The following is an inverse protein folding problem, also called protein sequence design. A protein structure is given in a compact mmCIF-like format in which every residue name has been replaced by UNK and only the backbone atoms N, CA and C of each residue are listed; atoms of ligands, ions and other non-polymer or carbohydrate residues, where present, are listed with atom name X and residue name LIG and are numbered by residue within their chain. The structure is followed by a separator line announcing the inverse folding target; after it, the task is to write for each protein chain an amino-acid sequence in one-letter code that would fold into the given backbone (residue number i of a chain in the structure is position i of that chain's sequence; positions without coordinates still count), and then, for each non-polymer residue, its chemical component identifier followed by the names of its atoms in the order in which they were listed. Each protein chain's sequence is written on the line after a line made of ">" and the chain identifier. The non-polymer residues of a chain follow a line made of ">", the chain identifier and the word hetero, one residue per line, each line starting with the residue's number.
data_IF_421247399192
#
_entry.id   IF_421247399192
#
_cell.length_a   1.000
_cell.length_b   1.000
_cell.length_c   1.000
_cell.angle_alpha   90.00
_cell.angle_beta   90.00
_cell.angle_gamma   90.00
#
_symmetry.space_group_name_H-M   'P 1'
#
loop_
_entity.id
_entity.type
_entity.pdbx_description
1 polymer ?
#
# COMPACT_ATOMS: atom_id res chain seq x y z
N UNK A 1 -43.44 -35.85 46.56
CA UNK A 1 -43.50 -35.79 44.99
C UNK A 1 -41.96 -34.56 44.63
N UNK A 2 -41.03 -34.68 44.95
CA UNK A 2 -40.20 -35.11 43.64
C UNK A 2 -39.78 -33.82 42.96
N UNK A 3 -39.07 -32.94 43.37
CA UNK A 3 -38.14 -32.15 42.46
C UNK A 3 -37.40 -32.61 41.15
N UNK A 4 -37.96 -31.93 39.53
CA UNK A 4 -37.22 -32.32 39.02
C UNK A 4 -36.05 -31.45 39.23
N UNK A 5 -34.83 -32.06 38.60
CA UNK A 5 -33.55 -31.28 38.44
C UNK A 5 -33.34 -31.14 36.87
N UNK A 6 -32.94 -29.93 37.06
CA UNK A 6 -32.55 -29.04 35.62
C UNK A 6 -31.06 -29.43 35.76
N UNK A 7 -30.37 -30.04 35.39
CA UNK A 7 -28.84 -29.98 35.03
C UNK A 7 -28.89 -29.13 34.27
N UNK A 8 -27.79 -27.87 34.68
CA UNK A 8 -26.89 -26.97 33.37
C UNK A 8 -25.52 -27.40 34.03
N UNK A 9 -25.43 -28.53 32.51
CA UNK A 9 -23.87 -28.49 32.71
C UNK A 9 -22.93 -27.14 32.75
N UNK A 10 -21.75 -27.33 33.57
CA UNK A 10 -21.12 -26.17 33.58
C UNK A 10 -19.43 -26.88 33.09
N UNK A 11 -19.52 -26.43 31.35
CA UNK A 11 -18.56 -26.19 30.56
C UNK A 11 -18.00 -25.49 29.75
N UNK A 12 -17.60 -24.40 30.39
CA UNK A 12 -16.10 -23.39 30.09
C UNK A 12 -17.27 -22.45 28.71
N UNK A 13 -17.32 -21.59 29.28
CA UNK A 13 -17.23 -20.24 28.77
C UNK A 13 -15.90 -19.91 29.60
N UNK A 14 -14.39 -20.29 28.84
CA UNK A 14 -13.10 -19.54 28.15
C UNK A 14 -13.03 -19.27 26.73
N UNK A 15 -12.87 -17.64 27.25
CA UNK A 15 -11.98 -17.79 26.09
C UNK A 15 -12.58 -16.05 24.89
N UNK A 16 -13.42 -15.28 25.63
CA UNK A 16 -13.54 -14.06 24.80
C UNK A 16 -12.23 -13.35 25.52
N UNK A 17 -10.76 -13.52 24.75
CA UNK A 17 -9.95 -12.75 25.13
C UNK A 17 -9.76 -12.09 24.37
N UNK A 18 -10.09 -10.63 24.62
CA UNK A 18 -9.64 -9.33 24.01
C UNK A 18 -8.55 -9.03 23.64
N UNK A 19 -9.05 -8.83 22.11
CA UNK A 19 -7.46 -8.35 21.53
C UNK A 19 -8.13 -7.52 20.07
N UNK A 20 -8.76 -6.98 20.32
CA UNK A 20 -9.33 -5.74 18.99
C UNK A 20 -9.61 -4.83 19.78
N UNK A 21 -8.70 -3.95 19.40
CA UNK A 21 -9.46 -2.19 19.85
C UNK A 21 -9.88 -2.05 18.28
N UNK A 22 -11.05 -2.21 18.41
CA UNK A 22 -12.00 -1.38 17.05
C UNK A 22 -13.06 -0.76 17.32
N UNK A 23 -13.52 0.56 18.11
CA UNK A 23 -14.79 0.58 18.46
C UNK A 23 -16.08 0.21 17.49
N UNK A 24 -15.66 0.15 16.00
CA UNK A 24 -16.64 -0.58 15.62
C UNK A 24 -17.34 -1.88 15.79
N UNK A 25 -16.85 -2.78 16.14
CA UNK A 25 -16.47 -4.02 16.54
C UNK A 25 -16.97 -4.19 18.06
N UNK A 26 -16.86 -3.40 19.01
CA UNK A 26 -17.63 -3.21 20.53
C UNK A 26 -19.13 -2.41 20.23
N UNK A 27 -19.40 -1.39 19.27
CA UNK A 27 -20.71 -1.38 18.98
C UNK A 27 -21.48 -2.10 18.30
N UNK A 28 -21.33 -2.82 17.03
CA UNK A 28 -21.47 -3.91 16.72
C UNK A 28 -22.01 -5.22 17.34
N UNK A 29 -21.19 -5.61 17.78
CA UNK A 29 -21.53 -6.84 19.13
C UNK A 29 -22.45 -5.98 20.12
N UNK A 30 -22.68 -4.73 20.86
CA UNK A 30 -23.90 -4.38 21.63
C UNK A 30 -24.58 -4.57 20.78
N UNK A 31 -24.64 -3.84 19.42
CA UNK A 31 -26.61 -3.76 18.88
C UNK A 31 -26.72 -5.32 18.74
N UNK A 32 -25.98 -6.35 18.27
CA UNK A 32 -26.33 -7.83 18.68
C UNK A 32 -26.69 -8.06 19.58
N UNK A 33 -26.13 -7.87 20.75
CA UNK A 33 -26.49 -8.24 21.79
C UNK A 33 -27.92 -7.70 22.57
N UNK A 34 -28.09 -6.54 21.92
CA UNK A 34 -29.54 -6.16 22.76
C UNK A 34 -31.13 -6.53 21.56
N UNK A 35 -30.48 -6.81 19.84
CA UNK A 35 -31.57 -7.49 19.53
C UNK A 35 -32.06 -9.03 19.65
N UNK A 36 -31.13 -10.04 20.73
CA UNK A 36 -31.37 -10.70 21.45
C UNK A 36 -31.99 -10.65 22.55
N UNK A 37 -31.81 -9.90 23.17
CA UNK A 37 -32.33 -9.16 24.13
C UNK A 37 -33.95 -9.09 24.25
N UNK A 38 -34.47 -8.63 22.98
CA UNK A 38 -36.26 -7.90 22.34
C UNK A 38 -36.98 -9.59 22.15
N UNK A 39 -36.10 -10.33 21.95
CA UNK A 39 -37.10 -11.75 21.81
C UNK A 39 -36.95 -12.40 22.54
N UNK A 40 -36.52 -12.20 24.14
CA UNK A 40 -36.90 -13.49 24.92
C UNK A 40 -38.16 -12.82 26.02
N UNK A 41 -38.95 -13.90 25.58
CA UNK A 41 -40.36 -14.01 26.58
C UNK A 41 -39.82 -14.01 28.32
N UNK A 42 -39.76 -12.88 28.75
CA UNK A 42 -40.31 -12.61 30.63
C UNK A 42 -41.29 -12.18 30.77
N UNK A 43 -41.92 -12.24 32.06
CA UNK A 43 -42.79 -10.93 32.69
C UNK A 43 -42.17 -9.69 32.35
N UNK A 44 -43.60 -9.06 32.00
CA UNK A 44 -43.64 -7.70 31.59
C UNK A 44 -42.48 -6.32 32.06
N UNK A 45 -42.80 -6.78 33.33
CA UNK A 45 -42.41 -5.64 34.24
C UNK A 45 -41.13 -5.76 34.57
N UNK A 46 -40.64 -6.91 34.65
CA UNK A 46 -39.09 -7.38 34.73
C UNK A 46 -38.23 -7.01 33.42
N UNK A 47 -38.90 -7.12 32.12
CA UNK A 47 -38.82 -6.58 31.11
C UNK A 47 -38.20 -5.13 30.97
N UNK A 48 -39.47 -4.46 31.44
CA UNK A 48 -38.92 -2.60 31.17
C UNK A 48 -37.92 -2.46 32.31
N UNK A 49 -37.30 -2.94 33.31
CA UNK A 49 -36.37 -2.77 33.99
C UNK A 49 -35.21 -3.09 33.21
N UNK A 50 -35.05 -4.12 32.91
CA UNK A 50 -33.58 -4.79 32.25
C UNK A 50 -33.45 -3.91 30.93
N UNK A 51 -34.22 -3.23 30.53
CA UNK A 51 -34.71 -2.55 29.20
C UNK A 51 -33.90 -0.82 29.35
N UNK A 52 -34.72 -0.87 30.42
CA UNK A 52 -34.17 0.71 30.91
C UNK A 52 -32.67 0.53 32.01
N UNK A 53 -31.94 -0.63 32.27
CA UNK A 53 -30.66 -0.51 32.52
C UNK A 53 -29.61 -0.94 31.21
N UNK A 54 -29.93 -1.56 30.83
CA UNK A 54 -29.08 -1.70 29.18
C UNK A 54 -29.07 -0.37 28.30
N UNK A 55 -30.43 0.29 28.56
CA UNK A 55 -30.07 1.37 27.28
C UNK A 55 -29.14 2.73 28.39
N UNK A 56 -29.02 2.69 29.62
CA UNK A 56 -28.38 3.24 30.57
C UNK A 56 -26.71 3.19 30.10
N UNK A 57 -26.69 1.35 30.28
CA UNK A 57 -25.40 0.91 30.07
C UNK A 57 -24.88 1.61 28.64
N UNK A 58 -25.76 1.30 27.14
CA UNK A 58 -25.46 1.32 25.99
C UNK A 58 -25.18 3.01 26.20
N UNK A 59 -25.63 3.96 26.96
CA UNK A 59 -25.36 5.57 26.58
C UNK A 59 -23.90 5.34 27.46
N UNK A 60 -23.48 4.95 28.34
CA UNK A 60 -22.21 5.52 29.18
C UNK A 60 -21.06 4.62 28.27
N UNK A 61 -21.17 3.70 27.41
CA UNK A 61 -20.33 2.81 26.51
C UNK A 61 -20.24 4.00 25.27
N UNK A 62 -21.27 4.58 24.94
CA UNK A 62 -21.26 5.42 23.35
C UNK A 62 -20.41 6.92 24.10
N UNK A 63 -21.08 7.68 25.03
CA UNK A 63 -20.21 7.86 25.88
C UNK A 63 -18.57 7.94 26.08
N UNK A 64 -18.43 6.82 26.69
CA UNK A 64 -17.03 6.76 26.49
C UNK A 64 -16.51 6.90 25.45
N UNK A 65 -16.70 5.85 24.58
CA UNK A 65 -16.23 6.02 22.83
C UNK A 65 -15.84 7.54 22.73
N UNK A 66 -17.04 8.18 22.35
CA UNK A 66 -16.94 9.94 22.24
C UNK A 66 -15.98 10.70 22.85
N UNK A 67 -15.81 10.21 23.91
CA UNK A 67 -14.92 10.81 25.12
C UNK A 67 -13.43 10.33 24.41
N UNK A 68 -13.11 9.59 24.14
CA UNK A 68 -11.69 8.90 23.57
C UNK A 68 -11.86 9.16 22.00
N UNK A 69 -12.48 9.34 21.10
CA UNK A 69 -12.50 10.07 19.76
C UNK A 69 -12.05 11.84 20.38
N UNK A 70 -12.67 11.86 20.77
CA UNK A 70 -12.34 14.01 21.21
C UNK A 70 -11.11 14.05 22.31
N UNK A 71 -10.60 12.99 22.79
CA UNK A 71 -8.93 12.90 23.11
C UNK A 71 -7.92 12.68 22.33
N UNK A 72 -8.16 11.68 21.08
CA UNK A 72 -7.72 11.44 19.93
C UNK A 72 -7.38 12.38 19.13
N UNK A 73 -8.37 12.90 18.59
CA UNK A 73 -8.59 14.28 17.90
C UNK A 73 -8.12 15.41 18.55
N UNK A 74 -7.67 15.65 19.84
CA UNK A 74 -6.92 16.98 20.90
C UNK A 74 -5.59 16.02 20.35
N UNK A 75 -5.07 15.19 20.52
CA UNK A 75 -3.78 14.82 20.55
C UNK A 75 -2.87 14.84 18.55
N UNK A 76 -4.56 14.51 17.94
CA UNK A 76 -3.92 14.93 16.69
C UNK A 76 -3.57 16.31 16.17
N UNK A 77 -4.44 17.24 16.24
CA UNK A 77 -4.37 18.54 16.39
C UNK A 77 -3.08 19.09 17.14
N UNK A 78 -2.93 19.02 18.49
CA UNK A 78 -1.47 19.16 18.96
C UNK A 78 -0.86 18.46 18.39
N UNK A 79 -0.42 16.98 17.98
CA UNK A 79 0.94 16.76 16.88
C UNK A 79 0.77 17.63 15.86
N UNK A 80 -0.13 18.02 15.21
CA UNK A 80 -0.37 19.01 13.77
C UNK A 80 0.72 20.47 14.30
N UNK A 81 0.22 21.13 15.43
CA UNK A 81 0.53 22.00 15.98
C UNK A 81 1.90 22.23 16.59
N UNK A 82 2.60 20.97 16.64
CA UNK A 82 3.42 20.75 17.41
C UNK A 82 4.85 19.72 16.80
N UNK A 83 4.42 19.55 15.80
CA UNK A 83 5.28 18.67 14.99
C UNK A 83 6.60 19.76 14.01
N UNK A 84 7.47 18.85 14.25
CA UNK A 84 8.73 19.82 14.37
C UNK A 84 8.61 20.31 12.25
N UNK A 85 8.43 21.12 11.64
CA UNK A 85 8.20 21.38 9.96
C UNK A 85 9.42 20.61 9.66
N UNK A 86 8.98 19.54 8.78
CA UNK A 86 9.64 18.80 7.98
C UNK A 86 9.89 19.51 6.62
N UNK A 87 11.04 20.06 5.91
CA UNK A 87 11.25 20.42 4.95
C UNK A 87 10.85 20.30 4.13
N UNK A 88 9.60 20.48 3.61
CA UNK A 88 8.53 19.84 2.44
C UNK A 88 10.22 20.14 0.90
N UNK A 89 10.19 18.70 0.26
CA UNK A 89 10.56 18.81 -1.31
C UNK A 89 10.41 19.39 -2.23
N UNK A 90 10.42 20.69 -2.63
CA UNK A 90 9.50 21.22 -3.92
C UNK A 90 9.67 20.27 -4.88
N UNK A 91 8.84 19.94 -5.58
CA UNK A 91 8.81 19.33 -6.87
C UNK A 91 9.27 20.47 -7.92
N UNK A 92 10.26 21.06 -8.06
CA UNK A 92 10.99 22.09 -9.00
C UNK A 92 10.33 21.88 -10.38
N UNK A 93 9.65 23.45 -10.96
CA UNK A 93 8.84 23.07 -12.20
C UNK A 93 10.39 22.70 -13.39
N UNK A 94 10.30 21.97 -14.64
CA UNK A 94 10.73 22.01 -15.83
C UNK A 94 11.48 23.36 -16.38
N UNK A 95 12.68 23.68 -16.72
CA UNK A 95 13.50 24.85 -17.62
C UNK A 95 12.32 25.19 -18.67
N UNK A 96 12.39 26.11 -19.04
CA UNK A 96 11.89 26.67 -20.25
C UNK A 96 12.21 25.39 -21.66
N UNK A 97 13.53 25.49 -21.76
CA UNK A 97 14.28 23.95 -22.57
C UNK A 97 13.57 23.28 -22.77
N UNK A 98 13.56 22.46 -21.16
CA UNK A 98 12.78 21.24 -21.12
C UNK A 98 11.31 20.91 -21.78
N UNK A 99 10.52 22.01 -21.12
CA UNK A 99 9.45 22.01 -21.61
C UNK A 99 9.06 22.11 -23.05
N UNK A 100 9.70 22.93 -23.67
CA UNK A 100 10.12 23.28 -25.10
C UNK A 100 10.35 21.71 -25.81
N UNK A 101 11.42 20.80 -25.17
CA UNK A 101 11.59 19.65 -25.60
C UNK A 101 10.47 18.64 -25.36
N UNK A 102 9.98 18.27 -24.18
CA UNK A 102 8.95 17.78 -23.88
C UNK A 102 7.89 18.10 -24.87
N UNK A 103 7.33 19.31 -25.35
CA UNK A 103 6.41 19.70 -26.40
C UNK A 103 6.49 19.10 -27.82
N UNK A 104 7.90 19.35 -28.06
CA UNK A 104 8.56 18.67 -29.08
C UNK A 104 8.18 17.39 -29.46
N UNK A 105 8.45 16.81 -28.21
CA UNK A 105 8.30 14.95 -28.00
C UNK A 105 6.88 15.05 -28.61
N UNK A 106 5.85 15.43 -27.95
CA UNK A 106 4.57 14.97 -27.95
C UNK A 106 3.86 15.15 -29.21
N UNK A 107 4.55 16.78 -29.87
CA UNK A 107 4.10 16.51 -31.25
C UNK A 107 4.36 16.57 -32.38
N UNK A 108 5.62 15.48 -31.99
CA UNK A 108 6.66 14.36 -32.92
C UNK A 108 5.04 13.34 -33.42
N UNK A 109 5.75 12.99 -34.69
CA UNK A 109 3.99 11.89 -35.17
C UNK A 109 5.59 11.01 -35.57
N UNK A 110 6.54 10.56 -35.11
CA UNK A 110 7.74 9.67 -35.41
C UNK A 110 6.91 8.83 -34.46
N UNK A 111 7.63 7.77 -35.17
CA UNK A 111 7.47 6.38 -34.65
C UNK A 111 8.90 5.35 -34.69
N UNK A 112 8.51 3.94 -34.35
CA UNK A 112 9.43 3.81 -33.68
C UNK A 112 10.40 3.98 -31.90
N UNK A 113 11.65 3.15 -31.65
CA UNK A 113 12.29 3.60 -30.51
C UNK A 113 12.67 4.84 -30.13
N UNK A 114 12.40 5.65 -28.91
CA UNK A 114 12.58 6.82 -28.51
C UNK A 114 13.74 6.44 -28.08
N UNK A 115 13.54 6.04 -26.92
CA UNK A 115 14.95 5.18 -25.94
C UNK A 115 14.99 4.21 -25.21
N UNK A 116 16.24 3.72 -25.18
CA UNK A 116 16.77 2.20 -24.71
C UNK A 116 17.78 2.75 -23.54
N UNK A 117 17.59 1.50 -22.26
CA UNK A 117 18.61 1.09 -22.04
C UNK A 117 18.46 -0.47 -21.83
N UNK A 118 19.14 -0.96 -20.53
CA UNK A 118 19.73 -2.01 -20.78
C UNK A 118 18.88 -3.33 -20.88
N UNK A 119 17.79 -3.24 -19.93
CA UNK A 119 16.38 -4.26 -19.94
C UNK A 119 15.37 -3.58 -20.47
N UNK A 120 15.02 -1.98 -20.83
CA UNK A 120 13.68 -1.93 -20.76
C UNK A 120 13.65 -0.60 -22.39
N UNK A 121 12.85 -0.60 -23.06
CA UNK A 121 12.59 -0.01 -24.03
C UNK A 121 11.06 1.25 -24.62
N UNK A 122 10.83 2.22 -24.67
CA UNK A 122 10.28 3.13 -24.93
C UNK A 122 10.14 3.44 -26.44
N UNK A 123 9.33 3.74 -27.20
CA UNK A 123 8.81 3.80 -28.49
C UNK A 123 8.03 5.56 -28.41
N UNK A 124 7.98 5.95 -29.29
CA UNK A 124 7.36 7.47 -29.29
C UNK A 124 6.03 7.07 -28.70
N UNK A 125 5.53 5.52 -29.02
CA UNK A 125 3.40 5.46 -28.99
C UNK A 125 3.41 5.47 -27.76
N UNK A 126 4.48 4.70 -26.07
CA UNK A 126 4.50 4.56 -25.05
C UNK A 126 4.69 5.60 -24.48
N UNK A 127 5.61 7.08 -25.06
CA UNK A 127 5.59 8.54 -24.49
C UNK A 127 4.18 9.24 -24.62
N UNK A 128 3.34 8.69 -25.45
CA UNK A 128 2.26 9.62 -25.38
C UNK A 128 1.33 9.00 -24.35
N UNK A 129 1.55 7.66 -23.50
CA UNK A 129 0.58 7.79 -22.40
C UNK A 129 1.53 8.33 -21.14
N UNK A 130 2.53 9.75 -20.97
CA UNK A 130 2.65 10.50 -20.55
C UNK A 130 1.72 12.10 -20.87
N UNK A 131 0.92 12.17 -21.85
CA UNK A 131 0.14 12.85 -21.62
C UNK A 131 -0.53 13.65 -20.22
N UNK A 132 -1.62 14.40 -20.63
CA UNK A 132 -2.00 15.18 -19.10
C UNK A 132 -3.30 13.69 -19.38
N UNK A 133 -4.14 13.70 -18.33
CA UNK A 133 -5.16 12.73 -18.47
C UNK A 133 -5.08 11.07 -19.17
N UNK A 134 -3.88 10.50 -18.98
CA UNK A 134 -3.63 8.82 -20.20
C UNK A 134 -2.91 8.29 -18.96
N UNK A 135 -3.31 6.86 -19.13
CA UNK A 135 -3.27 5.90 -18.76
C UNK A 135 -1.69 5.51 -18.87
N UNK A 136 -0.79 5.31 -18.15
CA UNK A 136 0.52 4.81 -18.25
C UNK A 136 0.43 3.51 -18.46
N UNK A 137 1.54 2.78 -19.14
CA UNK A 137 1.18 1.41 -19.80
C UNK A 137 2.89 1.00 -18.91
N UNK A 138 2.71 -0.31 -19.20
CA UNK A 138 4.00 -1.38 -18.66
C UNK A 138 4.95 -0.76 -19.43
N UNK A 139 5.24 -0.63 -20.86
CA UNK A 139 6.77 -0.01 -21.14
C UNK A 139 7.35 1.18 -20.09
N UNK A 140 6.45 2.39 -20.00
CA UNK A 140 6.70 3.13 -19.22
C UNK A 140 7.39 3.40 -17.96
N UNK A 141 6.48 2.71 -17.02
CA UNK A 141 6.71 1.85 -15.88
C UNK A 141 8.18 0.99 -15.50
N UNK A 142 8.29 0.35 -16.52
CA UNK A 142 9.51 -0.84 -16.51
C UNK A 142 10.83 0.18 -16.76
N UNK A 143 10.08 0.95 -17.72
CA UNK A 143 12.02 1.87 -17.91
C UNK A 143 11.86 2.68 -16.73
N UNK A 144 10.98 3.17 -16.32
CA UNK A 144 11.94 4.26 -15.03
C UNK A 144 11.94 3.51 -13.68
N UNK A 145 11.31 2.55 -13.36
CA UNK A 145 12.56 1.33 -12.79
C UNK A 145 13.74 1.08 -12.67
N UNK A 146 14.26 0.49 -14.43
CA UNK A 146 15.21 0.42 -14.61
C UNK A 146 16.04 1.72 -14.34
N UNK A 147 15.61 2.72 -14.53
CA UNK A 147 16.67 4.67 -14.31
C UNK A 147 16.84 4.64 -12.17
N UNK A 148 15.65 4.25 -11.72
CA UNK A 148 15.79 3.99 -10.04
C UNK A 148 16.84 3.20 -10.19
N UNK A 149 16.86 1.86 -10.90
CA UNK A 149 18.13 0.81 -10.46
C UNK A 149 19.33 1.31 -10.83
N UNK A 150 19.11 1.81 -11.84
CA UNK A 150 20.95 2.30 -12.88
C UNK A 150 20.93 3.54 -11.75
N UNK A 151 20.20 4.57 -10.94
CA UNK A 151 20.69 5.40 -10.05
C UNK A 151 21.33 4.78 -8.96
N UNK A 152 20.58 3.97 -8.09
CA UNK A 152 20.71 3.11 -7.27
C UNK A 152 22.09 2.57 -7.11
N UNK A 153 22.57 1.78 -8.35
CA UNK A 153 23.85 1.19 -8.55
C UNK A 153 25.27 1.98 -8.59
N UNK A 154 24.86 3.12 -9.03
CA UNK A 154 25.89 4.60 -9.44
C UNK A 154 26.40 5.16 -8.06
N UNK A 155 25.11 5.20 -6.66
CA UNK A 155 25.14 5.92 -5.82
C UNK A 155 25.56 4.91 -4.28
N UNK A 156 26.47 4.52 -3.72
CA UNK A 156 26.90 3.78 -2.72
C UNK A 156 25.77 4.52 -1.52
N UNK A 157 25.48 5.54 -1.29
CA UNK A 157 25.02 6.06 -0.08
C UNK A 157 23.41 5.78 -0.35
N UNK A 158 22.52 5.40 -1.40
CA UNK A 158 21.49 5.23 -1.59
C UNK A 158 21.46 3.57 -1.24
N UNK A 159 20.21 3.10 -0.95
CA UNK A 159 19.97 1.59 -0.37
C UNK A 159 19.57 1.15 -1.92
N UNK A 160 20.49 -0.09 -2.04
CA UNK A 160 20.62 -0.91 -2.91
C UNK A 160 19.27 -1.45 -3.07
N UNK A 161 18.61 -1.59 -4.16
CA UNK A 161 17.30 -1.87 -4.56
C UNK A 161 17.76 -3.22 -5.69
N UNK A 162 15.94 -3.65 -6.02
CA UNK A 162 15.80 -4.28 -7.08
C UNK A 162 14.22 -4.11 -7.87
N UNK A 163 14.53 -3.47 -8.37
CA UNK A 163 12.98 -3.85 -9.08
C UNK A 163 12.83 -4.75 -10.23
N UNK A 164 11.35 -5.39 -9.45
CA UNK A 164 10.94 -6.41 -10.81
C UNK A 164 9.90 -5.86 -11.86
N UNK A 165 9.81 -6.58 -12.89
CA UNK A 165 9.02 -5.77 -13.99
C UNK A 165 7.65 -5.97 -13.55
N UNK A 166 6.55 -5.26 -14.17
CA UNK A 166 5.25 -5.33 -14.20
C UNK A 166 4.53 -6.64 -13.57
N UNK A 167 5.28 -7.33 -14.39
CA UNK A 167 4.71 -9.07 -14.83
C UNK A 167 4.60 -10.05 -13.95
N UNK A 168 5.66 -9.55 -13.12
CA UNK A 168 6.03 -10.67 -12.18
C UNK A 168 5.07 -10.75 -10.76
N UNK A 169 4.44 -9.83 -10.37
CA UNK A 169 3.26 -9.98 -9.29
C UNK A 169 2.00 -10.97 -10.03
N UNK A 170 1.82 -10.50 -11.41
CA UNK A 170 0.60 -11.23 -12.21
C UNK A 170 0.96 -12.59 -12.11
N UNK A 171 2.21 -12.95 -12.50
CA UNK A 171 2.33 -14.25 -13.05
C UNK A 171 2.58 -14.99 -11.79
N UNK A 172 3.65 -14.59 -10.89
CA UNK A 172 3.28 -15.12 -9.38
C UNK A 172 2.23 -15.78 -8.70
N UNK A 173 1.38 -14.44 -8.91
CA UNK A 173 -0.36 -14.87 -8.30
C UNK A 173 -1.26 -16.11 -9.39
N UNK A 174 -0.59 -15.70 -10.49
CA UNK A 174 -1.71 -16.60 -11.52
C UNK A 174 -1.24 -18.03 -11.90
N UNK A 175 0.20 -18.10 -11.71
CA UNK A 175 0.92 -19.80 -12.37
C UNK A 175 2.03 -20.10 -11.36
N UNK A 176 1.88 -19.37 -10.19
CA UNK A 176 3.17 -19.86 -8.71
C UNK A 176 4.34 -19.11 -9.28
N UNK A 177 4.91 -19.58 -7.91
CA UNK A 177 6.64 -19.50 -7.63
C UNK A 177 7.44 -19.76 -8.96
N UNK A 178 6.80 -21.72 -8.82
CA UNK A 178 7.65 -22.18 -10.22
C UNK A 178 7.44 -21.67 -11.87
N UNK A 179 6.72 -20.77 -12.31
CA UNK A 179 7.29 -19.70 -13.29
C UNK A 179 8.25 -18.31 -13.01
N UNK A 180 8.19 -18.49 -11.93
CA UNK A 180 8.63 -16.96 -11.78
C UNK A 180 10.21 -16.96 -11.34
N UNK A 181 10.38 -18.13 -10.41
CA UNK A 181 11.86 -18.92 -9.68
C UNK A 181 13.34 -18.37 -10.67
N UNK A 182 12.87 -18.24 -11.87
CA UNK A 182 14.35 -18.10 -12.55
C UNK A 182 14.55 -16.99 -13.15
N UNK A 183 13.62 -15.76 -12.39
CA UNK A 183 13.94 -14.26 -13.10
C UNK A 183 14.37 -13.38 -12.26
N UNK A 184 14.96 -14.27 -10.90
CA UNK A 184 16.15 -13.60 -9.93
C UNK A 184 17.31 -14.76 -10.64
N UNK A 185 17.68 -15.38 -11.13
CA UNK A 185 18.59 -16.14 -11.81
C UNK A 185 19.75 -16.11 -11.47
N UNK A 186 20.16 -14.58 -11.85
CA UNK A 186 21.62 -13.62 -11.83
C UNK A 186 21.54 -12.59 -10.34
N UNK A 187 20.76 -12.31 -9.63
CA UNK A 187 20.66 -11.88 -8.57
C UNK A 187 19.86 -12.29 -7.48
N UNK A 188 20.86 -11.81 -6.36
CA UNK A 188 20.37 -12.20 -4.59
C UNK A 188 19.73 -11.16 -4.76
N UNK A 189 18.25 -11.37 -4.78
CA UNK A 189 17.42 -9.99 -3.52
C UNK A 189 17.88 -10.14 -1.97
N UNK A 190 18.03 -11.13 -1.88
CA UNK A 190 18.59 -11.31 -0.12
C UNK A 190 19.57 -9.91 0.37
N UNK A 191 20.59 -10.00 -0.47
CA UNK A 191 21.34 -8.94 -0.62
C UNK A 191 20.99 -7.55 -1.18
N UNK A 192 19.87 -7.67 -0.90
CA UNK A 192 19.36 -6.19 -1.40
C UNK A 192 18.48 -5.39 -0.14
N UNK A 193 18.37 -4.10 0.08
CA UNK A 193 17.83 -2.92 1.30
C UNK A 193 16.19 -3.29 0.62
N UNK A 194 16.35 -3.17 -0.54
CA UNK A 194 14.36 -2.60 -0.83
C UNK A 194 14.55 -3.02 -2.07
N UNK A 195 13.09 -4.00 -2.38
CA UNK A 195 12.32 -4.71 -3.25
C UNK A 195 11.45 -3.71 -3.89
N UNK A 196 11.05 -3.73 -5.16
CA UNK A 196 10.28 -2.43 -5.75
C UNK A 196 9.09 -3.88 -7.04
N UNK A 197 7.90 -4.02 -6.51
CA UNK A 197 7.09 -4.89 -7.46
C UNK A 197 6.01 -3.99 -7.63
N UNK A 198 6.18 -3.50 -8.91
CA UNK A 198 4.81 -2.27 -9.48
C UNK A 198 3.80 -3.41 -10.01
N UNK A 199 2.77 -3.00 -9.48
CA UNK A 199 1.47 -4.14 -9.78
C UNK A 199 0.47 -4.01 -10.39
N UNK A 200 0.00 -4.25 -11.55
CA UNK A 200 -1.62 -4.10 -12.09
C UNK A 200 -2.47 -4.51 -11.95
N UNK A 201 -3.29 -3.92 -11.40
CA UNK A 201 -4.86 -4.84 -11.38
C UNK A 201 -5.79 -4.17 -11.61
N UNK A 202 -5.34 -4.55 -13.49
CA UNK A 202 -6.19 -4.42 -14.44
C UNK A 202 -6.21 -2.68 -14.91
N UNK A 203 -6.85 -1.97 -14.22
CA UNK A 203 -7.03 -0.77 -14.33
C UNK A 203 -6.45 0.53 -13.72
N UNK A 204 -5.42 -0.54 -12.53
CA UNK A 204 -5.09 0.48 -11.12
C UNK A 204 -3.52 0.04 -11.11
N UNK A 205 -2.77 1.25 -11.55
CA UNK A 205 -1.41 0.86 -10.38
C UNK A 205 -1.35 0.83 -9.28
N UNK A 206 -0.40 -0.19 -8.71
CA UNK A 206 0.26 -0.12 -7.07
C UNK A 206 1.57 -0.37 -6.95
N UNK A 207 2.09 0.24 -5.91
CA UNK A 207 3.46 -0.48 -5.84
C UNK A 207 3.50 -1.36 -4.64
N UNK A 208 3.98 -2.37 -4.53
CA UNK A 208 4.39 -3.49 -3.66
C UNK A 208 5.87 -2.78 -3.47
N UNK A 209 6.10 -3.02 -2.04
CA UNK A 209 7.61 -2.33 -1.25
C UNK A 209 8.04 -3.49 -0.39
N UNK A 210 8.98 -4.54 -0.63
CA UNK A 210 9.55 -5.31 0.79
C UNK A 210 11.22 -4.61 0.90
N UNK A 211 10.81 -4.38 2.17
CA UNK A 211 11.93 -3.63 2.82
C UNK A 211 12.44 -4.60 3.82
N UNK A 212 13.71 -5.02 3.07
CA UNK A 212 14.18 -6.37 4.01
C UNK A 212 15.01 -5.89 5.10
N UNK A 213 15.66 -4.41 5.30
CA UNK A 213 16.50 -4.66 6.31
C UNK A 213 14.81 -4.22 7.28
N UNK A 214 13.76 -3.66 7.47
CA UNK A 214 12.93 -3.26 8.70
C UNK A 214 11.76 -4.41 8.17
N UNK A 215 12.24 -5.80 7.83
CA UNK A 215 10.98 -6.81 7.40
C UNK A 215 9.65 -6.37 7.49
N UNK A 216 9.84 -5.50 6.02
CA UNK A 216 7.98 -5.21 6.12
C UNK A 216 7.72 -5.33 4.90
N UNK A 217 6.52 -5.48 4.45
CA UNK A 217 5.94 -5.60 2.88
C UNK A 217 4.47 -4.23 2.86
N UNK A 218 5.03 -3.52 2.33
CA UNK A 218 3.86 -2.58 2.18
C UNK A 218 3.30 -2.64 0.81
N UNK A 219 1.55 -2.37 0.50
CA UNK A 219 0.80 -2.41 -0.91
C UNK A 219 1.38 -0.62 -0.81
N UNK A 220 1.62 0.32 -1.27
CA UNK A 220 1.39 1.80 -1.75
C UNK A 220 0.17 1.94 -2.87
N UNK A 221 -0.71 1.67 -2.51
CA UNK A 221 -2.02 2.43 -3.44
C UNK A 221 -2.39 3.45 -3.31
N UNK A 222 -2.56 4.69 -4.45
CA UNK A 222 -2.87 5.98 -4.48
C UNK A 222 -4.14 6.12 -4.01
N UNK A 223 -5.26 4.72 -4.53
CA UNK A 223 -6.64 5.61 -3.83
C UNK A 223 -6.80 4.58 -2.31
N UNK A 224 -5.98 4.14 -1.74
CA UNK A 224 -5.84 3.72 -0.41
C UNK A 224 -6.72 2.37 -0.19
N UNK A 225 -6.65 1.30 -1.07
CA UNK A 225 -6.93 0.60 -1.25
C UNK A 225 -5.93 -0.76 -0.62
N UNK A 226 -6.77 -1.44 0.49
CA UNK A 226 -6.27 -2.60 0.85
C UNK A 226 -5.83 -4.11 0.28
N UNK A 227 -4.62 -4.62 0.14
CA UNK A 227 -4.48 -6.11 -0.23
C UNK A 227 -3.39 -7.21 -0.13
N UNK A 228 -4.51 -7.41 1.42
CA UNK A 228 -3.69 -8.47 2.30
C UNK A 228 -3.25 -9.84 1.41
N UNK A 229 -4.36 -10.20 0.26
CA UNK A 229 -3.95 -11.19 -0.64
C UNK A 229 -2.51 -10.88 -1.08
N UNK A 230 -2.15 -9.91 -1.41
CA UNK A 230 -0.98 -9.81 -2.14
C UNK A 230 0.03 -9.42 -1.45
N UNK A 231 -0.18 -8.92 -0.37
CA UNK A 231 0.55 -8.96 0.89
C UNK A 231 1.08 -10.08 1.39
N UNK A 232 0.39 -11.46 1.40
CA UNK A 232 0.81 -12.82 1.72
C UNK A 232 1.30 -13.06 0.60
N UNK A 233 0.88 -13.26 -0.32
CA UNK A 233 1.71 -13.81 -1.69
C UNK A 233 2.93 -13.38 -1.81
N UNK A 234 3.23 -12.08 -1.68
CA UNK A 234 5.42 -11.70 -1.44
C UNK A 234 5.49 -12.20 -0.15
N UNK A 235 5.39 -12.61 0.93
CA UNK A 235 5.69 -12.94 2.07
C UNK A 235 6.12 -14.47 1.44
N UNK A 236 4.86 -15.40 0.76
CA UNK A 236 5.20 -16.58 0.62
C UNK A 236 6.03 -16.79 -0.37
N UNK A 237 6.32 -15.94 -1.52
CA UNK A 237 7.37 -15.45 -2.48
C UNK A 237 8.78 -15.58 -2.09
N UNK A 238 9.30 -14.41 -0.60
CA UNK A 238 10.41 -14.79 -0.14
C UNK A 238 10.99 -16.12 0.70
N UNK A 239 9.94 -16.66 0.83
CA UNK A 239 10.04 -18.35 1.45
C UNK A 239 10.21 -19.15 0.87
N UNK A 240 10.17 -19.43 -0.79
CA UNK A 240 10.26 -20.00 -1.29
C UNK A 240 11.37 -19.79 -2.27
N UNK A 241 11.57 -18.79 -2.80
CA UNK A 241 13.15 -18.03 -2.94
C UNK A 241 13.89 -18.14 -2.42
N UNK A 242 14.15 -18.35 -1.19
CA UNK A 242 15.32 -18.64 -0.13
C UNK A 242 15.28 -20.01 -0.26
N UNK A 243 14.23 -20.78 0.24
CA UNK A 243 14.56 -22.24 0.24
C UNK A 243 14.81 -22.41 -1.45
N UNK A 244 14.61 -21.82 -2.66
CA UNK A 244 15.39 -22.55 -4.04
C UNK A 244 16.65 -21.88 -4.00
N UNK A 245 16.84 -20.76 -3.31
CA UNK A 245 18.43 -20.05 -3.63
C UNK A 245 19.39 -20.87 -2.80
N UNK A 246 18.96 -20.41 -1.46
CA UNK A 246 19.76 -19.99 -0.12
C UNK A 246 19.98 -22.02 0.27
N UNK A 247 18.75 -22.56 -0.24
CA UNK A 247 18.33 -24.34 0.50
C UNK A 247 17.91 -23.96 1.77
N UNK A 248 17.68 -23.20 2.33
CA UNK A 248 17.11 -22.81 3.91
C UNK A 248 15.87 -22.34 4.19
N UNK A 249 15.35 -22.68 5.07
CA UNK A 249 13.90 -21.80 5.22
C UNK A 249 14.04 -20.19 5.51
N UNK A 250 13.66 -19.77 5.29
CA UNK A 250 13.20 -17.79 5.34
C UNK A 250 11.64 -18.32 6.53
N UNK A 251 12.38 -16.80 8.16
CA UNK A 251 11.26 -16.97 8.57
C UNK A 251 10.45 -15.99 8.57
N UNK A 252 9.51 -16.02 7.66
CA UNK A 252 8.64 -14.51 7.53
C UNK A 252 7.57 -13.85 8.99
N UNK A 253 7.27 -15.05 9.91
CA UNK A 253 6.59 -15.04 11.00
C UNK A 253 6.53 -13.76 11.58
N UNK A 254 7.42 -12.75 11.85
CA UNK A 254 8.10 -11.26 12.45
C UNK A 254 7.62 -10.06 11.53
N UNK A 255 7.24 -10.70 10.27
CA UNK A 255 7.00 -9.03 8.97
C UNK A 255 5.72 -8.75 9.60
N UNK A 256 6.14 -7.20 9.60
CA UNK A 256 4.92 -6.42 9.16
C UNK A 256 4.69 -6.10 7.95
N UNK A 257 3.24 -6.60 7.54
CA UNK A 257 2.63 -6.01 6.52
C UNK A 257 1.34 -5.03 6.40
N UNK A 258 1.24 -4.20 5.50
CA UNK A 258 0.67 -3.19 5.88
C UNK A 258 -0.01 -2.90 4.50
N UNK A 259 -1.20 -1.85 4.13
CA UNK A 259 -0.98 -0.65 3.45
C UNK A 259 -1.74 0.45 3.50
N UNK A 260 -0.40 1.27 3.62
CA UNK A 260 -0.38 2.47 4.60
C UNK A 260 -1.45 3.55 3.76
N UNK A 261 -2.42 4.17 4.87
CA UNK A 261 -2.91 5.18 4.07
C UNK A 261 -2.77 6.56 4.72
N UNK A 262 -1.70 6.78 5.09
CA UNK A 262 -0.83 8.26 5.27
C UNK A 262 -0.31 8.13 3.93
N UNK A 263 -0.49 8.48 3.15
CA UNK A 263 0.08 8.98 1.90
C UNK A 263 -0.57 9.87 0.64
N UNK A 264 0.09 10.09 -0.49
CA UNK A 264 -0.70 11.30 -1.00
C UNK A 264 -1.64 10.37 -1.92
N UNK A 265 -2.75 10.65 -1.73
CA UNK A 265 -3.99 10.27 -2.61
C UNK A 265 -3.82 10.91 -4.63
N UNK A 266 -4.43 10.03 -4.91
CA UNK A 266 -5.11 10.36 -6.37
C UNK A 266 -6.34 11.03 -6.71
N UNK A 267 -6.55 12.25 -7.19
CA UNK A 267 -7.96 12.51 -6.91
C UNK A 267 -8.01 12.89 -8.44
N UNK A 268 -7.95 11.75 -9.49
CA UNK A 268 -8.48 11.52 -11.00
C UNK A 268 -8.43 9.99 -11.22
N UNK A 269 -8.88 9.49 -11.88
CA UNK A 269 -8.84 8.38 -12.69
C UNK A 269 -7.55 7.78 -13.18
N UNK A 270 -6.89 8.46 -13.55
CA UNK A 270 -5.41 8.28 -14.56
C UNK A 270 -3.90 8.19 -14.19
N UNK A 271 -3.99 8.59 -13.06
CA UNK A 271 -2.37 8.99 -12.25
C UNK A 271 -2.20 7.94 -11.44
N UNK A 272 -2.59 7.00 -11.36
CA UNK A 272 -2.40 5.72 -10.28
C UNK A 272 -0.59 4.85 -10.91
N UNK A 273 -0.49 5.65 -12.52
CA UNK A 273 0.84 4.99 -12.64
C UNK A 273 1.98 6.15 -12.41
N UNK A 274 1.47 6.94 -12.01
CA UNK A 274 2.64 8.49 -11.74
C UNK A 274 3.02 8.43 -10.35
N UNK A 275 1.71 8.04 -9.54
CA UNK A 275 1.96 7.90 -8.19
C UNK A 275 2.73 6.48 -8.04
N UNK A 276 2.30 5.99 -8.60
CA UNK A 276 3.00 4.67 -8.08
C UNK A 276 4.62 4.52 -8.26
N UNK A 277 5.00 5.37 -9.49
CA UNK A 277 6.62 5.83 -9.88
C UNK A 277 7.15 7.00 -9.14
N UNK A 278 6.17 7.44 -8.29
CA UNK A 278 6.86 8.66 -7.46
C UNK A 278 7.08 8.37 -6.38
N UNK A 279 5.98 7.19 -6.03
CA UNK A 279 6.04 6.60 -4.82
C UNK A 279 7.54 5.79 -4.70
N UNK A 280 7.72 4.98 -5.48
CA UNK A 280 9.07 4.27 -5.80
C UNK A 280 10.48 5.16 -5.80
N UNK A 281 10.15 6.02 -6.43
CA UNK A 281 11.10 7.17 -6.83
C UNK A 281 11.56 8.01 -5.06
N UNK A 282 10.88 8.23 -4.33
CA UNK A 282 10.99 8.91 -2.84
C UNK A 282 11.18 7.71 -1.85
N UNK A 283 10.63 6.54 -2.10
CA UNK A 283 10.97 5.56 -1.09
C UNK A 283 12.94 4.69 -1.18
N UNK A 284 12.77 4.89 -2.83
CA UNK A 284 14.57 4.41 -3.13
C UNK A 284 15.44 5.00 -2.87
N UNK A 285 14.89 6.48 -2.33
CA UNK A 285 16.35 7.39 -1.69
C UNK A 285 15.84 7.72 -0.57
N UNK A 286 14.97 7.29 0.60
CA UNK A 286 14.27 7.81 1.81
C UNK A 286 13.93 8.93 1.65
N UNK A 287 13.13 9.08 0.82
CA UNK A 287 12.66 11.06 1.06
C UNK A 287 11.13 10.84 1.34
N UNK A 288 10.75 11.81 2.09
CA UNK A 288 9.34 11.44 2.39
C UNK A 288 8.94 11.74 1.29
N UNK A 289 7.00 11.17 1.46
CA UNK A 289 5.82 11.18 0.37
C UNK A 289 5.29 12.37 0.66
N UNK A 290 6.20 13.29 0.16
CA UNK A 290 5.14 14.70 0.33
C UNK A 290 5.29 15.76 -1.05
N UNK A 291 4.56 14.75 -1.95
CA UNK A 291 4.05 15.53 -3.15
C UNK A 291 2.58 15.20 -3.16
N UNK A 292 1.92 15.85 -4.08
CA UNK A 292 0.15 15.72 -4.25
C UNK A 292 -0.26 15.40 -5.48
N UNK A 293 -1.32 15.49 -5.62
CA UNK A 293 -2.30 15.35 -7.32
C UNK A 293 -2.12 16.60 -7.72
N UNK A 294 -1.26 17.88 -6.98
CA UNK A 294 -1.39 19.34 -8.19
C UNK A 294 -0.16 18.77 -8.69
N UNK A 295 1.14 18.07 -8.40
CA UNK A 295 2.24 17.76 -8.99
C UNK A 295 1.77 16.73 -10.01
N UNK A 296 1.37 15.62 -10.27
CA UNK A 296 1.54 15.12 -11.36
C UNK A 296 1.53 15.77 -12.35
N UNK A 297 0.86 16.95 -13.41
CA UNK A 297 1.16 17.11 -14.22
C UNK A 297 3.01 18.01 -14.83
N UNK A 298 3.34 18.03 -13.85
CA UNK A 298 4.93 18.86 -13.70
C UNK A 298 5.96 17.24 -13.83
N UNK A 299 5.53 16.02 -13.15
CA UNK A 299 6.09 14.99 -13.02
C UNK A 299 5.66 14.33 -14.07
N UNK A 300 4.99 14.12 -14.90
CA UNK A 300 4.52 13.71 -16.02
C UNK A 300 5.65 14.37 -17.23
N UNK A 301 5.59 15.46 -17.13
CA UNK A 301 7.00 16.04 -18.00
C UNK A 301 8.08 15.68 -17.39
N UNK A 302 8.07 15.68 -16.41
CA UNK A 302 9.70 15.12 -15.64
C UNK A 302 10.32 13.46 -16.28
N UNK A 303 9.00 12.59 -16.10
CA UNK A 303 9.16 11.69 -16.61
C UNK A 303 9.68 11.62 -17.70
N UNK A 304 8.85 12.09 -18.77
CA UNK A 304 9.52 12.29 -20.60
C UNK A 304 11.08 13.01 -20.18
N UNK A 305 11.30 14.26 -19.47
CA UNK A 305 13.05 14.07 -19.67
C UNK A 305 13.84 13.34 -19.47
N UNK A 306 13.39 12.69 -18.25
CA UNK A 306 14.32 11.51 -17.73
C UNK A 306 13.85 10.42 -18.42
N UNK A 307 13.45 10.17 -19.53
CA UNK A 307 13.44 8.68 -19.88
C UNK A 307 14.12 9.61 -21.35
N UNK A 308 14.34 10.18 -21.96
CA UNK A 308 14.84 10.97 -22.76
C UNK A 308 16.51 11.05 -22.14
N UNK A 309 16.98 11.34 -21.36
CA UNK A 309 18.43 11.33 -20.85
C UNK A 309 18.53 10.33 -20.36
N UNK A 310 17.95 9.57 -19.80
CA UNK A 310 17.86 7.98 -19.85
C UNK A 310 19.08 8.13 -18.09
N UNK A 311 18.25 9.01 -17.08
CA UNK A 311 18.40 9.54 -15.81
C UNK A 311 17.38 10.21 -14.98
N UNK A 312 17.61 9.75 -13.69
CA UNK A 312 16.84 10.33 -12.66
C UNK A 312 17.64 11.18 -11.30
#
# INVERSE_FOLDING_TARGET
>A
MSQPEIKASSSTIEGFTSKDNNDNSTKEDLDSVMGLFENLKIEQKTMDVYKLELLKIKKDVLDTIAERDIEYSKYDELYEQTKIPTEKEIIEPLTEEENALVDKVFRSRQSGILSQVKNATVEYKDIYKLLPATWLNDEIINFYFELLSDRASKDSSLPSIHCFNTFFCTTLREQGYAKVRRWTKRVDIFSKDILFVPINKSYHWVLGVIDMKNKRISIYDSLHGKDEFTLNLLLSYLEEEHLDKKKALYDTSEWIIESPSNIPAQGNAYDCGVFTCTFAERISRQAPLDFSQKDMDTIRRKMVVNILNKKI
#
